data_IF_087222670917
#
_entry.id   IF_087222670917
#
_cell.length_a   1.000
_cell.length_b   1.000
_cell.length_c   1.000
_cell.angle_alpha   90.00
_cell.angle_beta   90.00
_cell.angle_gamma   90.00
#
_symmetry.space_group_name_H-M   'P 1'
#
loop_
_entity.id
_entity.type
_entity.pdbx_description
1 polymer ?
#
# COMPACT_ATOMS: atom_id res chain seq x y z
N UNK A 1 -8.64 0.91 8.99
CA UNK A 1 -8.43 -0.11 10.02
C UNK A 1 -9.34 -1.57 9.67
N UNK A 2 -10.49 -1.68 9.52
CA UNK A 2 -11.64 -2.87 9.17
C UNK A 2 -11.07 -3.78 8.01
N UNK A 3 -10.69 -2.79 6.82
CA UNK A 3 -10.15 -3.12 5.44
C UNK A 3 -9.19 -3.98 5.74
N UNK A 4 -7.99 -3.88 6.63
CA UNK A 4 -7.18 -4.22 6.93
C UNK A 4 -7.36 -5.87 7.44
N UNK A 5 -7.83 -5.84 8.73
CA UNK A 5 -8.10 -7.18 9.51
C UNK A 5 -8.52 -8.06 9.02
N UNK A 6 -10.12 -7.33 8.12
CA UNK A 6 -10.93 -8.27 7.97
C UNK A 6 -11.23 -9.00 6.27
N UNK A 7 -10.26 -8.08 5.75
CA UNK A 7 -9.81 -8.31 4.03
C UNK A 7 -8.90 -8.56 4.05
N UNK A 8 -7.71 -8.34 4.09
CA UNK A 8 -6.26 -8.12 3.82
C UNK A 8 -5.60 -9.51 4.61
N UNK A 9 -5.65 -9.45 6.02
CA UNK A 9 -5.03 -10.43 6.79
C UNK A 9 -5.44 -11.58 6.19
N UNK A 10 -6.91 -12.60 5.97
CA UNK A 10 -7.68 -13.42 5.23
C UNK A 10 -6.53 -13.83 4.77
N UNK A 11 -6.29 -12.93 3.13
CA UNK A 11 -5.98 -13.00 1.81
C UNK A 11 -4.40 -13.74 2.54
N UNK A 12 -3.61 -12.93 2.91
CA UNK A 12 -2.02 -12.77 3.04
C UNK A 12 -2.26 -14.36 4.47
N UNK A 13 -2.83 -14.45 5.28
CA UNK A 13 -2.51 -16.03 5.89
C UNK A 13 -2.94 -16.78 5.05
N UNK A 14 -3.96 -16.96 4.20
CA UNK A 14 -4.36 -18.20 3.22
C UNK A 14 -3.19 -18.52 2.16
N UNK A 15 -2.59 -17.59 1.90
CA UNK A 15 -1.87 -17.54 0.72
C UNK A 15 -0.09 -17.81 1.35
N UNK A 16 -0.21 -17.45 2.40
CA UNK A 16 1.31 -17.98 3.35
C UNK A 16 0.87 -19.51 3.48
N UNK A 17 -0.30 -19.94 3.79
CA UNK A 17 -0.12 -21.23 4.28
C UNK A 17 -0.28 -21.93 3.24
N UNK A 18 -1.39 -21.91 2.79
CA UNK A 18 -0.88 -22.70 1.11
C UNK A 18 0.39 -23.04 0.68
N UNK A 19 1.05 -21.88 0.40
CA UNK A 19 2.00 -22.00 -0.63
C UNK A 19 2.90 -22.65 0.48
N UNK A 20 3.40 -22.72 1.95
CA UNK A 20 4.63 -22.78 2.88
C UNK A 20 3.82 -23.65 3.67
N UNK A 21 3.48 -24.67 4.01
CA UNK A 21 2.61 -25.54 4.42
C UNK A 21 3.15 -26.84 4.03
N UNK A 22 3.99 -27.17 2.67
CA UNK A 22 4.76 -28.40 2.72
C UNK A 22 6.12 -28.15 3.08
N UNK A 23 6.74 -26.72 3.24
CA UNK A 23 8.19 -26.38 3.29
C UNK A 23 8.95 -26.73 5.05
N UNK A 24 9.27 -27.80 4.89
CA UNK A 24 9.54 -28.69 6.77
C UNK A 24 11.12 -27.76 6.64
N UNK A 25 11.09 -26.66 6.66
CA UNK A 25 12.45 -25.98 6.91
C UNK A 25 12.08 -25.26 8.31
N UNK A 26 12.57 -25.42 9.63
CA UNK A 26 12.09 -24.33 10.78
C UNK A 26 13.36 -24.33 11.37
N UNK A 27 14.04 -23.29 11.40
CA UNK A 27 14.69 -22.42 12.21
C UNK A 27 14.69 -21.97 13.69
N UNK A 28 15.36 -21.82 14.27
CA UNK A 28 15.05 -21.89 16.06
C UNK A 28 15.37 -20.81 16.43
N UNK A 29 14.43 -19.66 16.55
CA UNK A 29 13.92 -18.16 17.25
C UNK A 29 13.78 -17.99 18.19
N UNK A 30 14.47 -17.59 18.98
CA UNK A 30 14.47 -17.55 20.44
C UNK A 30 14.38 -19.09 21.37
N UNK A 31 14.83 -19.84 20.91
CA UNK A 31 14.38 -21.39 21.53
C UNK A 31 13.47 -21.99 21.24
N UNK A 32 12.27 -21.67 20.33
CA UNK A 32 11.13 -22.32 19.77
C UNK A 32 11.25 -22.63 18.16
N UNK A 33 10.92 -23.38 17.77
CA UNK A 33 10.54 -23.97 16.57
C UNK A 33 9.51 -23.32 15.73
N UNK A 34 9.95 -22.10 15.24
CA UNK A 34 8.79 -21.10 14.49
C UNK A 34 8.70 -21.58 12.78
N UNK A 35 7.34 -22.39 11.85
CA UNK A 35 7.34 -22.39 11.13
C UNK A 35 7.84 -21.58 9.63
N UNK A 36 8.61 -22.24 8.67
CA UNK A 36 8.83 -21.07 7.51
C UNK A 36 7.12 -20.47 6.87
N UNK A 37 6.06 -20.98 6.81
CA UNK A 37 5.05 -19.74 6.65
C UNK A 37 4.57 -18.80 7.77
N UNK A 38 4.79 -19.09 9.02
CA UNK A 38 4.75 -17.88 10.29
C UNK A 38 5.60 -16.41 10.03
N UNK A 39 6.54 -17.19 9.73
CA UNK A 39 7.81 -16.36 9.66
C UNK A 39 7.88 -15.23 7.90
N UNK A 40 7.14 -16.34 6.94
CA UNK A 40 6.78 -15.30 5.90
C UNK A 40 5.79 -14.58 6.07
N UNK A 41 4.74 -14.93 6.65
CA UNK A 41 3.81 -14.15 7.13
C UNK A 41 3.72 -12.99 7.88
N UNK A 42 4.69 -13.44 9.07
CA UNK A 42 5.07 -12.39 10.00
C UNK A 42 5.71 -11.22 8.98
N UNK A 43 6.81 -11.32 8.36
CA UNK A 43 7.58 -10.43 7.52
C UNK A 43 6.86 -10.06 6.73
N UNK A 44 6.06 -10.02 6.17
CA UNK A 44 5.14 -9.82 4.84
C UNK A 44 4.04 -8.98 5.71
N UNK A 45 3.78 -9.21 6.69
CA UNK A 45 2.85 -8.49 7.35
C UNK A 45 3.44 -7.17 8.32
N UNK A 46 4.14 -7.39 8.83
CA UNK A 46 5.15 -5.75 9.19
C UNK A 46 5.66 -5.29 8.05
N UNK A 47 5.92 -5.48 7.23
CA UNK A 47 6.22 -4.65 5.83
C UNK A 47 5.23 -3.95 5.19
N UNK A 48 4.13 -4.53 5.19
CA UNK A 48 2.61 -4.20 4.63
C UNK A 48 2.40 -2.93 5.51
N UNK A 49 2.42 -3.53 7.02
CA UNK A 49 2.04 -2.61 8.38
C UNK A 49 2.75 -0.58 8.13
N UNK A 50 4.09 -1.07 8.20
CA UNK A 50 4.89 -0.11 8.17
C UNK A 50 4.98 0.87 6.57
N UNK A 51 3.99 0.35 5.65
CA UNK A 51 4.10 1.20 4.62
C UNK A 51 2.91 1.63 4.56
N UNK A 52 2.00 0.93 5.57
CA UNK A 52 0.61 1.52 5.76
C UNK A 52 0.42 2.87 6.27
N UNK A 53 1.41 2.58 7.66
CA UNK A 53 1.70 3.64 8.24
C UNK A 53 2.16 5.23 8.04
N UNK A 54 3.28 4.62 6.95
CA UNK A 54 4.32 5.76 6.15
C UNK A 54 3.18 6.38 5.29
N UNK A 55 2.03 5.84 4.57
CA UNK A 55 0.98 6.13 3.54
C UNK A 55 -0.07 7.04 4.43
N UNK A 56 -0.62 6.68 5.36
CA UNK A 56 -1.18 7.62 6.72
C UNK A 56 -0.63 8.65 7.27
N UNK A 57 0.98 8.73 7.27
CA UNK A 57 1.32 10.10 7.87
C UNK A 57 1.32 11.04 6.44
N UNK A 58 1.92 10.42 5.30
CA UNK A 58 1.97 10.98 4.58
C UNK A 58 0.35 12.07 4.10
N UNK A 59 -0.57 11.39 4.04
CA UNK A 59 -1.66 11.69 3.51
C UNK A 59 -2.14 12.68 4.63
N UNK A 60 -2.55 12.23 6.02
CA UNK A 60 -2.45 13.36 7.11
C UNK A 60 -1.63 14.89 7.44
N UNK A 61 -0.21 14.39 7.12
CA UNK A 61 0.56 15.73 6.84
C UNK A 61 -0.04 17.14 5.66
N UNK A 62 -0.61 16.13 4.23
CA UNK A 62 -0.46 16.73 3.14
C UNK A 62 -1.80 17.61 4.19
N UNK A 63 -2.87 16.97 4.13
CA UNK A 63 -4.15 17.29 4.49
C UNK A 63 -4.16 18.46 5.19
N UNK A 64 -3.35 18.52 6.58
CA UNK A 64 -3.24 19.52 7.30
C UNK A 64 -2.14 20.66 6.65
N UNK A 65 -1.44 20.16 5.80
CA UNK A 65 -0.67 21.86 4.95
C UNK A 65 -1.74 22.35 4.29
N UNK A 66 -1.61 21.78 3.42
CA UNK A 66 -2.66 21.98 1.91
C UNK A 66 -4.24 22.92 2.26
N UNK A 67 -5.13 22.79 2.92
CA UNK A 67 -6.48 23.01 3.93
C UNK A 67 -7.01 23.15 2.76
N UNK A 68 -7.41 22.72 1.46
CA UNK A 68 -7.72 22.55 0.48
C UNK A 68 -9.84 22.13 0.37
N UNK A 69 -10.52 23.12 0.61
CA UNK A 69 -11.88 22.73 0.41
C UNK A 69 -12.56 21.33 -0.36
N UNK A 70 -13.29 20.73 0.39
CA UNK A 70 -14.10 20.09 -0.38
C UNK A 70 -15.26 20.66 -0.96
N UNK A 71 -15.56 19.75 -2.43
CA UNK A 71 -16.84 19.95 -3.25
C UNK A 71 -17.99 20.36 -2.61
N UNK A 72 -18.21 19.95 -1.81
CA UNK A 72 -19.81 19.87 -1.29
C UNK A 72 -19.55 21.22 0.34
N UNK A 73 -18.11 21.67 0.24
CA UNK A 73 -18.39 22.80 1.14
C UNK A 73 -19.30 23.76 1.55
N UNK A 74 -20.06 24.49 0.59
CA UNK A 74 -20.69 25.71 0.23
C UNK A 74 -22.30 25.25 0.83
N UNK A 75 -22.79 23.67 1.22
CA UNK A 75 -23.98 23.18 1.46
C UNK A 75 -23.67 22.43 3.07
N UNK A 76 -22.49 23.09 3.54
CA UNK A 76 -22.27 22.79 4.86
C UNK A 76 -22.06 24.19 5.80
N UNK A 77 -20.83 24.94 5.30
CA UNK A 77 -20.31 26.10 5.78
C UNK A 77 -22.08 27.19 5.41
N UNK A 78 -22.42 27.57 4.51
CA UNK A 78 -23.64 27.92 4.15
C UNK A 78 -22.72 29.89 4.79
N UNK A 79 -21.57 30.21 3.92
CA UNK A 79 -21.41 31.76 4.11
C UNK A 79 -21.96 32.62 4.07
N UNK A 80 -21.76 33.51 5.24
CA UNK A 80 -22.69 34.65 4.98
C UNK A 80 -22.15 36.06 4.21
N UNK A 81 -22.58 35.31 2.72
CA UNK A 81 -22.05 35.93 1.35
C UNK A 81 -23.58 36.65 1.10
N UNK A 82 -23.70 37.97 0.91
CA UNK A 82 -24.62 38.46 0.12
C UNK A 82 -24.10 38.66 -1.64
N UNK A 83 -24.11 37.62 -2.45
CA UNK A 83 -24.06 37.86 -4.15
C UNK A 83 -24.41 38.52 -4.54
N UNK A 84 -25.79 39.07 -4.04
CA UNK A 84 -26.70 40.63 -5.14
C UNK A 84 -25.95 41.74 -4.53
N UNK A 85 -24.88 42.00 -3.51
CA UNK A 85 -24.56 43.12 -2.84
C UNK A 85 -22.99 43.64 -4.19
N UNK A 86 -22.77 44.70 -4.74
CA UNK A 86 -21.95 45.07 -4.57
C UNK A 86 -20.60 45.11 -4.58
N UNK A 87 -20.65 44.51 -3.09
CA UNK A 87 -19.29 44.59 -2.04
C UNK A 87 -18.49 42.83 -2.41
N UNK A 88 -19.09 42.26 -2.48
CA UNK A 88 -19.35 41.03 -3.64
C UNK A 88 -18.77 40.50 -5.03
N UNK A 89 -18.99 41.09 -5.57
CA UNK A 89 -18.96 40.87 -6.58
C UNK A 89 -17.65 41.41 -7.30
N UNK A 90 -17.10 40.51 -8.40
CA UNK A 90 -16.10 39.88 -9.00
C UNK A 90 -14.65 40.51 -8.61
N UNK A 91 -14.92 39.69 -7.14
CA UNK A 91 -13.62 39.21 -6.50
C UNK A 91 -13.11 38.26 -5.81
N UNK A 92 -12.28 37.88 -5.47
CA UNK A 92 -12.09 36.84 -4.89
C UNK A 92 -11.93 36.30 -3.41
N UNK A 93 -12.74 35.85 -3.25
CA UNK A 93 -13.42 35.68 -1.46
C UNK A 93 -12.13 34.76 -0.48
N UNK A 94 -11.91 35.58 0.61
CA UNK A 94 -11.15 34.81 0.97
C UNK A 94 -12.07 34.15 2.23
N UNK A 95 -10.83 33.53 3.00
CA UNK A 95 -11.77 33.10 4.07
C UNK A 95 -11.57 33.84 5.40
N UNK A 96 -11.17 34.63 5.34
CA UNK A 96 -11.28 35.83 6.58
C UNK A 96 -12.44 36.57 6.26
N UNK A 97 -12.91 36.24 5.32
CA UNK A 97 -14.53 37.61 4.44
C UNK A 97 -15.41 36.96 4.96
N UNK A 98 -16.05 36.11 5.18
CA UNK A 98 -16.83 34.92 5.57
C UNK A 98 -17.29 34.39 6.75
N UNK A 99 -18.41 34.07 7.35
CA UNK A 99 -18.57 33.37 8.59
C UNK A 99 -19.42 32.00 8.15
N UNK A 100 -19.19 31.21 8.42
CA UNK A 100 -19.85 30.00 8.21
C UNK A 100 -21.10 29.68 9.30
N UNK A 101 -22.60 29.88 8.36
CA UNK A 101 -23.95 29.94 9.31
C UNK A 101 -24.58 28.71 9.59
N UNK A 102 -23.93 27.76 8.65
CA UNK A 102 -24.33 26.20 8.60
C UNK A 102 -24.32 25.68 10.39
N UNK A 103 -25.85 24.73 10.19
CA UNK A 103 -25.41 23.91 11.35
C UNK A 103 -25.06 23.00 12.19
N UNK A 104 -24.09 22.82 11.57
CA UNK A 104 -23.18 21.67 11.39
C UNK A 104 -21.54 22.22 11.48
N UNK A 105 -21.21 22.62 12.91
CA UNK A 105 -20.11 23.28 12.99
C UNK A 105 -18.82 22.30 13.18
N UNK A 106 -19.28 21.18 13.80
CA UNK A 106 -18.38 19.66 13.76
C UNK A 106 -17.24 19.45 12.98
N UNK A 107 -17.79 19.90 11.45
CA UNK A 107 -17.80 18.94 10.48
C UNK A 107 -16.62 20.62 9.58
N UNK A 108 -16.53 21.83 10.30
CA UNK A 108 -15.99 22.78 9.49
C UNK A 108 -14.39 22.74 8.99
N UNK A 109 -13.87 21.97 9.96
CA UNK A 109 -12.77 21.57 10.54
C UNK A 109 -12.15 20.62 9.03
N UNK A 110 -13.14 19.24 8.84
CA UNK A 110 -13.05 18.16 8.03
C UNK A 110 -13.67 18.82 6.80
N UNK A 111 -14.20 19.66 6.50
CA UNK A 111 -14.45 20.40 5.32
C UNK A 111 -13.16 20.97 3.94
N UNK A 112 -11.90 22.11 5.33
CA UNK A 112 -11.10 22.45 5.10
C UNK A 112 -10.00 20.89 4.14
N UNK A 113 -10.03 19.32 4.56
CA UNK A 113 -9.05 18.81 4.65
C UNK A 113 -9.57 17.94 3.22
N UNK A 114 -9.79 18.37 2.26
CA UNK A 114 -9.47 17.72 1.24
C UNK A 114 -8.56 16.92 0.03
N UNK A 115 -7.27 18.12 0.39
CA UNK A 115 -6.42 17.60 -0.49
C UNK A 115 -5.61 15.97 0.23
N UNK A 116 -5.27 15.15 -1.05
CA UNK A 116 -5.01 13.86 -0.50
C UNK A 116 -6.32 13.32 -0.42
N UNK A 117 -7.19 11.98 -1.23
CA UNK A 117 -7.80 11.38 -1.13
C UNK A 117 -7.11 10.33 0.08
N UNK A 118 -7.43 10.03 1.49
CA UNK A 118 -6.72 8.83 2.14
C UNK A 118 -7.50 7.53 1.67
N UNK A 119 -8.90 7.83 0.87
CA UNK A 119 -9.02 6.54 0.69
C UNK A 119 -9.06 5.82 -0.48
N UNK A 120 -8.57 6.51 -1.52
CA UNK A 120 -7.63 6.17 -2.42
C UNK A 120 -6.66 6.04 -2.51
N UNK A 121 -5.76 6.64 -1.94
CA UNK A 121 -4.23 6.42 -1.65
C UNK A 121 -4.20 5.03 -0.83
N UNK A 122 -4.92 4.99 0.60
CA UNK A 122 -5.37 3.64 0.94
C UNK A 122 -5.78 2.01 0.17
N UNK A 123 -6.25 2.63 -0.78
CA UNK A 123 -7.12 1.41 -1.53
C UNK A 123 -5.70 0.90 -2.77
N UNK A 124 -5.20 2.27 -3.73
CA UNK A 124 -3.80 2.06 -4.21
C UNK A 124 -2.89 1.51 -3.46
N UNK A 125 -2.51 1.85 -2.51
CA UNK A 125 -0.78 1.15 -2.06
C UNK A 125 -1.30 -0.41 -1.44
N UNK A 126 -2.71 -0.42 -0.68
CA UNK A 126 -2.68 -2.19 -0.53
C UNK A 126 -3.47 -3.06 -1.80
N UNK A 127 -4.10 -2.99 -2.47
CA UNK A 127 -4.35 -3.55 -3.88
C UNK A 127 -3.39 -3.85 -4.71
N UNK A 128 -2.69 -3.08 -5.30
CA UNK A 128 -0.86 -3.15 -5.69
C UNK A 128 -0.02 -3.79 -4.67
N UNK A 129 0.02 -3.41 -3.79
CA UNK A 129 1.22 -4.12 -3.18
C UNK A 129 0.74 -5.73 -2.65
N UNK A 130 -0.71 -5.99 -3.29
CA UNK A 130 -1.18 -7.57 -3.03
C UNK A 130 -1.09 -8.14 -4.16
N UNK A 131 -1.39 -6.92 -5.43
CA UNK A 131 -1.23 -8.02 -6.60
C UNK A 131 0.41 -7.79 -6.99
N UNK A 132 1.50 -7.53 -6.45
CA UNK A 132 2.56 -7.82 -6.21
C UNK A 132 3.06 -8.54 -5.75
N UNK A 133 2.62 -8.91 -4.92
CA UNK A 133 2.55 -10.25 -3.58
C UNK A 133 2.45 -11.21 -4.38
N UNK A 134 0.98 -11.21 -5.08
CA UNK A 134 0.23 -12.39 -5.62
C UNK A 134 1.56 -12.69 -6.95
N UNK A 135 2.42 -11.76 -7.52
CA UNK A 135 3.39 -11.89 -8.39
C UNK A 135 4.49 -12.71 -7.83
N UNK A 136 4.88 -11.90 -6.29
CA UNK A 136 6.40 -12.87 -6.31
C UNK A 136 6.34 -14.50 -5.86
N UNK A 137 4.84 -14.23 -4.92
CA UNK A 137 4.67 -15.68 -4.19
C UNK A 137 4.02 -16.65 -5.01
N UNK A 138 3.08 -16.44 -5.55
CA UNK A 138 2.26 -17.65 -6.76
C UNK A 138 3.20 -18.26 -7.98
N UNK A 139 3.60 -19.56 -7.27
CA UNK A 139 4.01 -20.26 -8.00
C UNK A 139 3.15 -21.62 -8.93
N UNK A 140 2.07 -21.39 -8.65
CA UNK A 140 0.74 -22.07 -9.14
C UNK A 140 1.24 -22.74 -10.96
N UNK A 141 1.09 -24.06 -10.74
CA UNK A 141 1.41 -24.56 -11.74
C UNK A 141 -0.09 -24.41 -13.11
N UNK A 142 -0.82 -23.99 -12.68
CA UNK A 142 -2.25 -23.46 -13.30
C UNK A 142 -1.98 -22.59 -14.56
N UNK A 143 -3.00 -22.14 -14.76
CA UNK A 143 -3.10 -20.82 -16.07
C UNK A 143 -2.60 -19.82 -15.96
N UNK A 144 -1.53 -19.39 -16.72
CA UNK A 144 -0.73 -18.13 -16.42
C UNK A 144 -1.53 -17.20 -16.60
N UNK A 145 -2.58 -16.94 -16.81
CA UNK A 145 -3.95 -16.21 -17.47
C UNK A 145 -4.82 -15.83 -15.89
N UNK A 146 -5.17 -17.02 -15.12
CA UNK A 146 -5.88 -16.42 -13.83
C UNK A 146 -4.54 -15.51 -12.99
N UNK A 147 -3.86 -15.52 -13.02
CA UNK A 147 -2.54 -14.92 -12.15
C UNK A 147 -2.83 -13.36 -12.47
N UNK A 148 -2.87 -12.95 -13.73
CA UNK A 148 -2.50 -11.65 -14.59
C UNK A 148 -4.42 -11.40 -14.26
N UNK A 149 -5.66 -12.55 -14.42
CA UNK A 149 -6.68 -11.94 -14.01
C UNK A 149 -6.87 -11.43 -12.49
N UNK A 150 -6.79 -12.36 -11.55
CA UNK A 150 -6.68 -11.79 -10.17
C UNK A 150 -6.13 -10.50 -9.93
N UNK A 151 -4.93 -10.23 -10.79
CA UNK A 151 -4.34 -9.11 -10.25
C UNK A 151 -4.70 -8.14 -10.59
N UNK A 152 -5.75 -8.23 -11.87
CA UNK A 152 -6.00 -6.81 -12.90
C UNK A 152 -7.22 -6.36 -11.95
N UNK A 153 -8.07 -7.88 -11.17
CA UNK A 153 -9.44 -7.29 -10.57
C UNK A 153 -9.14 -6.86 -9.47
N UNK A 154 -8.07 -7.03 -8.76
CA UNK A 154 -7.69 -6.13 -7.55
C UNK A 154 -7.30 -4.97 -7.93
N UNK A 155 -6.42 -4.58 -8.69
CA UNK A 155 -6.45 -3.16 -9.10
C UNK A 155 -7.62 -2.77 -9.31
N UNK A 156 -8.60 -3.08 -10.22
CA UNK A 156 -9.51 -2.53 -10.97
C UNK A 156 -10.74 -2.25 -9.57
N UNK A 157 -10.63 -2.80 -8.37
CA UNK A 157 -11.52 -2.66 -7.78
C UNK A 157 -10.74 -1.06 -6.28
N UNK A 158 -9.27 -1.43 -6.47
CA UNK A 158 -9.07 -0.51 -6.01
C UNK A 158 -9.45 1.20 -7.17
N UNK A 159 -9.36 0.53 -8.45
CA UNK A 159 -9.77 1.47 -9.36
C UNK A 159 -10.91 2.13 -8.94
N UNK A 160 -12.24 1.37 -9.10
CA UNK A 160 -13.28 1.49 -8.86
C UNK A 160 -13.75 2.41 -7.35
N UNK A 161 -12.92 2.04 -6.42
CA UNK A 161 -12.89 2.63 -4.89
C UNK A 161 -12.77 4.00 -5.08
N UNK A 162 -11.51 4.55 -5.56
CA UNK A 162 -11.22 5.68 -6.11
C UNK A 162 -11.96 6.65 -6.88
N UNK A 163 -12.81 5.98 -8.07
CA UNK A 163 -13.61 6.88 -8.70
C UNK A 163 -14.97 6.82 -7.85
N UNK A 164 -15.44 6.04 -6.89
CA UNK A 164 -16.47 6.16 -5.88
C UNK A 164 -16.36 8.07 -5.14
N UNK A 165 -14.88 8.27 -5.02
CA UNK A 165 -14.74 9.09 -4.19
C UNK A 165 -15.16 10.55 -4.81
N UNK A 166 -15.11 10.24 -6.51
CA UNK A 166 -15.55 11.49 -7.11
C UNK A 166 -16.63 11.74 -7.44
N UNK A 167 -17.35 10.20 -8.03
CA UNK A 167 -19.05 10.42 -7.80
C UNK A 167 -19.98 10.95 -6.75
N UNK A 168 -19.09 10.82 -5.00
CA UNK A 168 -19.49 10.84 -4.47
C UNK A 168 -19.32 12.37 -3.49
N UNK A 169 -18.58 13.25 -4.24
CA UNK A 169 -18.68 14.53 -4.35
C UNK A 169 -18.12 14.96 -3.14
N UNK A 170 -17.25 13.79 -2.62
CA UNK A 170 -16.41 13.96 -1.31
C UNK A 170 -14.88 15.01 -1.88
N UNK A 171 -14.37 14.66 -3.36
CA UNK A 171 -12.60 14.81 -3.25
C UNK A 171 -13.43 15.45 -5.03
N UNK A 172 -12.02 15.96 -5.44
CA UNK A 172 -12.20 16.50 -6.44
C UNK A 172 -11.16 15.56 -7.47
N UNK A 173 -11.05 15.21 -8.40
CA UNK A 173 -10.22 14.39 -9.31
C UNK A 173 -8.94 14.42 -9.34
N UNK A 174 -8.53 15.56 -9.26
CA UNK A 174 -6.96 15.71 -8.51
C UNK A 174 -6.46 15.40 -7.82
N UNK A 175 -7.35 15.10 -6.53
CA UNK A 175 -6.89 15.13 -4.82
C UNK A 175 -7.34 13.87 -4.76
N UNK A 176 -7.98 12.91 -5.37
CA UNK A 176 -8.17 11.07 -5.80
C UNK A 176 -7.02 10.65 -6.78
N UNK A 177 -6.68 11.51 -7.77
CA UNK A 177 -5.50 10.97 -8.59
C UNK A 177 -3.89 11.34 -7.93
N UNK A 178 -3.98 12.05 -6.92
CA UNK A 178 -2.74 12.32 -6.45
C UNK A 178 -2.77 11.50 -5.21
N UNK A 179 -3.87 11.14 -4.90
CA UNK A 179 -3.54 10.21 -3.55
C UNK A 179 -3.61 8.85 -4.02
N UNK A 180 -4.44 8.81 -5.10
CA UNK A 180 -4.26 6.92 -5.99
C UNK A 180 -2.45 6.84 -6.49
N UNK A 181 -1.59 7.98 -7.24
CA UNK A 181 -0.32 7.98 -7.46
C UNK A 181 0.55 7.82 -5.99
N UNK A 182 0.42 8.38 -4.97
CA UNK A 182 1.16 8.41 -4.04
C UNK A 182 1.19 6.85 -3.34
N UNK A 183 -0.16 6.23 -3.28
CA UNK A 183 -0.53 4.95 -2.59
C UNK A 183 0.45 3.77 -3.94
N UNK A 184 0.16 3.93 -5.00
CA UNK A 184 1.23 3.19 -5.85
C UNK A 184 2.70 2.95 -6.12
N UNK A 185 2.85 4.36 -5.41
CA UNK A 185 4.69 4.63 -5.08
C UNK A 185 4.90 4.50 -4.29
N UNK A 186 4.65 4.42 -2.84
CA UNK A 186 4.76 3.38 -2.04
C UNK A 186 4.58 2.18 -1.93
N UNK A 187 3.33 1.18 -2.49
CA UNK A 187 3.49 0.28 -2.27
C UNK A 187 4.53 -0.85 -3.42
N UNK A 188 4.89 0.27 -4.65
CA UNK A 188 6.45 -0.02 -5.42
C UNK A 188 7.44 -0.15 -4.58
N UNK A 189 7.51 0.67 -3.41
CA UNK A 189 8.57 1.05 -3.08
C UNK A 189 9.28 -0.08 -1.92
N UNK A 190 7.92 0.09 -1.17
CA UNK A 190 7.64 -1.42 0.08
C UNK A 190 7.81 -2.30 -0.50
N UNK A 191 7.39 -3.08 -1.86
CA UNK A 191 7.79 -4.27 -2.07
C UNK A 191 9.09 -4.35 -2.29
N UNK A 192 9.78 -3.48 -3.35
CA UNK A 192 11.20 -3.63 -3.72
C UNK A 192 12.13 -3.60 -2.14
N UNK A 193 12.15 -2.92 -1.78
CA UNK A 193 13.14 -2.58 -0.32
C UNK A 193 12.39 -3.04 0.65
N UNK A 194 11.32 -2.67 1.27
CA UNK A 194 10.46 -3.84 2.30
C UNK A 194 10.54 -5.26 2.63
N UNK A 195 10.37 -6.01 1.39
CA UNK A 195 10.28 -7.44 1.49
C UNK A 195 11.65 -8.23 1.10
N UNK A 196 12.21 -8.62 1.92
CA UNK A 196 13.40 -9.89 1.70
C UNK A 196 13.28 -10.86 0.73
N UNK A 197 12.06 -11.14 0.59
CA UNK A 197 11.48 -11.98 -0.40
C UNK A 197 12.12 -11.61 -2.07
N UNK A 198 12.60 -10.77 -1.94
CA UNK A 198 13.51 -10.17 -3.47
C UNK A 198 14.49 -10.58 -3.06
N UNK A 199 15.22 -10.65 -1.94
CA UNK A 199 16.40 -11.18 -2.05
C UNK A 199 16.98 -12.32 -2.84
N UNK A 200 17.66 -12.11 -3.65
CA UNK A 200 18.07 -12.65 -4.83
C UNK A 200 18.55 -14.12 -4.44
N UNK A 201 18.50 -15.16 -4.97
CA UNK A 201 19.19 -16.66 -5.41
C UNK A 201 20.33 -15.95 -5.59
N UNK A 202 21.63 -15.90 -4.26
CA UNK A 202 22.30 -16.13 -3.92
C UNK A 202 22.90 -17.22 -5.05
N UNK A 203 23.63 -16.98 -6.22
CA UNK A 203 23.98 -18.32 -6.95
C UNK A 203 25.21 -18.50 -5.85
N UNK A 204 25.16 -19.51 -5.37
CA UNK A 204 25.87 -20.36 -4.98
C UNK A 204 26.67 -21.03 -5.84
N UNK A 205 28.15 -20.03 -6.63
CA UNK A 205 29.00 -20.97 -7.07
C UNK A 205 29.59 -21.74 -6.35
N UNK A 206 29.06 -23.40 -6.69
CA UNK A 206 30.16 -24.13 -5.98
C UNK A 206 31.08 -23.94 -6.47
N UNK A 207 32.22 -23.54 -5.65
CA UNK A 207 33.68 -24.01 -5.88
C UNK A 207 33.39 -25.31 -6.90
N UNK A 208 34.61 -25.46 -7.92
CA UNK A 208 34.26 -27.01 -8.69
C UNK A 208 35.28 -27.57 -7.58
N UNK A 209 34.96 -28.83 -7.56
CA UNK A 209 34.84 -29.81 -6.89
C UNK A 209 36.84 -30.36 -7.32
N UNK A 210 37.49 -29.80 -7.67
CA UNK A 210 38.29 -30.13 -8.93
C UNK A 210 39.87 -30.32 -8.27
N UNK A 211 39.82 -29.84 -6.85
CA UNK A 211 41.23 -29.08 -6.42
C UNK A 211 41.70 -30.16 -5.62
N UNK A 212 40.42 -31.34 -4.76
CA UNK A 212 40.98 -32.23 -3.86
C UNK A 212 41.45 -33.26 -4.55
N UNK A 213 41.47 -33.73 -5.82
CA UNK A 213 41.71 -35.09 -6.01
C UNK A 213 43.19 -34.55 -6.67
N UNK A 214 43.76 -33.76 -6.52
CA UNK A 214 45.68 -33.42 -7.00
C UNK A 214 46.46 -33.72 -5.90
N UNK A 215 45.83 -33.83 -4.87
CA UNK A 215 46.79 -33.97 -3.23
C UNK A 215 47.36 -35.89 -3.24
N UNK A 216 46.24 -36.14 -3.45
CA UNK A 216 46.50 -37.76 -2.99
C UNK A 216 47.65 -38.45 -4.30
N UNK A 217 47.54 -37.70 -5.04
CA UNK A 217 48.68 -38.63 -5.81
C UNK A 217 50.50 -38.12 -5.81
N UNK A 218 50.53 -36.90 -4.85
CA UNK A 218 51.54 -36.70 -4.51
C UNK A 218 52.41 -36.91 -3.17
N UNK A 219 51.74 -38.31 -3.12
CA UNK A 219 52.51 -38.96 -1.91
C UNK A 219 52.36 -40.27 -2.02
N UNK A 220 53.06 -40.89 -2.85
CA UNK A 220 53.56 -42.07 -3.13
C UNK A 220 55.27 -41.99 -3.35
N UNK A 221 56.61 -42.61 -2.35
CA UNK A 221 57.57 -42.64 -2.37
C UNK A 221 58.19 -43.36 -3.63
N UNK A 222 59.03 -42.83 -4.24
CA UNK A 222 59.92 -43.20 -5.44
C UNK A 222 60.91 -43.79 -4.66
N UNK A 223 61.01 -45.22 -4.80
CA UNK A 223 62.11 -46.31 -4.40
C UNK A 223 63.71 -45.88 -3.50
#
# INVERSE_FOLDING_TARGET
FILITHVLCPQFLICEWTLLRNVRDSERCLGVRIPAWVRGFYSTLVCFAIGTCFVEIAVNISKNVIGRPRPHFFDICQPSINCSSLEWQDRYIQSSDYTCTGPQTDKYEDMRKSFLSGHSAWAAYTMVYLAMYLEGRMTWQGTRTLRHALQFGVVMLSWFTALSRVTDFKHHWSDVLAGYSLGVVFAVVMWAWGTDIVQKKKNCNSLPQFEIAITSQSMQPQR
#
